data_IF_407918996214
#
_entry.id   IF_407918996214
#
_cell.length_a   1.000
_cell.length_b   1.000
_cell.length_c   1.000
_cell.angle_alpha   90.00
_cell.angle_beta   90.00
_cell.angle_gamma   90.00
#
_symmetry.space_group_name_H-M   'P 1'
#
loop_
_entity.id
_entity.type
_entity.pdbx_description
1 polymer ?
#
# COMPACT_ATOMS: atom_id res chain seq x y z
N UNK A 1 11.15 -21.06 40.79
CA UNK A 1 10.42 -19.50 40.56
C UNK A 1 11.18 -18.60 39.22
N UNK A 2 10.70 -18.69 38.58
CA UNK A 2 12.21 -17.89 36.78
C UNK A 2 11.15 -16.90 36.98
N UNK A 3 12.27 -15.39 37.18
CA UNK A 3 12.04 -14.10 36.78
C UNK A 3 11.24 -14.38 35.29
N UNK A 4 10.09 -13.58 35.48
CA UNK A 4 9.69 -13.11 34.57
C UNK A 4 10.52 -11.63 33.96
N UNK A 5 11.24 -12.05 32.83
CA UNK A 5 11.92 -10.24 32.54
C UNK A 5 10.87 -9.29 32.08
N UNK A 6 10.87 -8.24 33.08
CA UNK A 6 9.85 -7.18 32.57
C UNK A 6 10.14 -6.61 31.21
N UNK A 7 9.29 -6.66 30.40
CA UNK A 7 9.97 -5.74 29.08
C UNK A 7 9.89 -4.34 29.16
N UNK A 8 10.77 -3.98 29.13
CA UNK A 8 11.34 -2.55 29.23
C UNK A 8 10.50 -1.78 27.81
N UNK A 9 9.50 -1.73 26.74
CA UNK A 9 8.64 -1.46 25.90
C UNK A 9 8.51 0.14 26.24
N UNK A 10 7.63 0.90 25.22
CA UNK A 10 7.42 1.78 25.72
C UNK A 10 6.03 1.62 26.00
N UNK A 11 5.84 2.57 27.11
CA UNK A 11 4.00 2.41 28.19
C UNK A 11 3.38 3.38 26.76
N UNK A 12 2.32 2.81 26.65
CA UNK A 12 1.14 3.47 26.00
C UNK A 12 0.17 3.39 26.46
N UNK A 13 -0.30 4.19 26.61
CA UNK A 13 -2.04 5.01 27.43
C UNK A 13 -3.14 4.23 26.50
N UNK A 14 -4.44 3.85 27.08
CA UNK A 14 -5.71 4.12 26.36
C UNK A 14 -6.05 5.00 25.40
N UNK A 15 -5.97 6.06 25.95
CA UNK A 15 -6.41 7.50 25.57
C UNK A 15 -5.48 7.45 24.56
N UNK A 16 -3.91 7.82 24.24
CA UNK A 16 -3.07 8.00 23.66
C UNK A 16 -3.08 7.20 22.08
N UNK A 17 -3.68 5.85 22.25
CA UNK A 17 -3.62 4.33 21.75
C UNK A 17 -5.22 5.16 20.83
N UNK A 18 -6.23 5.94 21.27
CA UNK A 18 -7.53 6.09 20.86
C UNK A 18 -7.66 7.12 19.91
N UNK A 19 -6.52 8.50 20.35
CA UNK A 19 -6.54 9.07 19.68
C UNK A 19 -5.50 9.39 18.88
N UNK A 20 -4.67 8.47 18.50
CA UNK A 20 -3.32 7.73 17.89
C UNK A 20 -4.41 7.38 16.29
N UNK A 21 -5.39 6.80 16.95
CA UNK A 21 -6.07 6.15 15.35
C UNK A 21 -7.40 6.84 15.16
N UNK A 22 -7.48 8.15 15.78
CA UNK A 22 -8.92 9.20 15.41
C UNK A 22 -8.62 10.17 14.76
N UNK A 23 -7.16 11.03 15.50
CA UNK A 23 -6.56 12.14 14.81
C UNK A 23 -6.38 12.52 13.75
N UNK A 24 -6.47 13.56 12.88
CA UNK A 24 -6.25 13.92 11.36
C UNK A 24 -7.02 13.11 10.48
N UNK A 25 -6.75 11.49 10.12
CA UNK A 25 -7.93 11.01 9.25
C UNK A 25 -7.82 9.32 10.04
N UNK A 26 -9.02 8.99 10.22
CA UNK A 26 -8.72 7.77 10.85
C UNK A 26 -8.45 6.46 10.63
N UNK A 27 -7.80 5.90 10.81
CA UNK A 27 -7.07 4.74 10.60
C UNK A 27 -6.16 4.38 10.35
N UNK A 28 -5.38 3.72 9.82
CA UNK A 28 -3.96 3.79 9.77
C UNK A 28 -3.42 3.16 8.18
N UNK A 29 -4.33 2.91 7.29
CA UNK A 29 -4.08 2.31 6.15
C UNK A 29 -4.40 3.66 4.96
N UNK A 30 -3.32 3.86 4.06
CA UNK A 30 -3.86 4.72 2.76
C UNK A 30 -2.89 4.35 1.54
N UNK A 31 -3.60 4.67 0.29
CA UNK A 31 -3.01 4.06 -0.65
C UNK A 31 -2.65 5.43 -1.45
N UNK A 32 -1.58 5.06 -1.81
CA UNK A 32 -0.45 6.15 -2.59
C UNK A 32 -0.47 5.73 -4.14
N UNK A 33 -0.06 6.63 -5.10
CA UNK A 33 0.09 6.49 -6.46
C UNK A 33 1.91 6.12 -6.38
N UNK A 34 2.46 5.53 -6.83
CA UNK A 34 3.99 5.25 -7.04
C UNK A 34 4.71 5.90 -7.98
N UNK A 35 3.52 6.10 -9.06
CA UNK A 35 4.22 7.20 -10.56
C UNK A 35 3.78 8.50 -10.23
N UNK A 36 4.37 9.60 -11.12
CA UNK A 36 3.67 10.81 -11.41
C UNK A 36 2.79 10.98 -12.25
N UNK A 37 1.53 11.45 -11.34
CA UNK A 37 0.31 11.93 -11.98
C UNK A 37 -0.14 13.61 -12.13
N UNK A 38 0.83 14.23 -12.39
CA UNK A 38 0.99 15.70 -12.38
C UNK A 38 0.36 16.24 -13.90
N UNK A 39 0.72 15.51 -15.11
CA UNK A 39 0.06 16.29 -16.29
C UNK A 39 -0.48 15.49 -17.14
N UNK A 40 -1.07 15.93 -18.25
CA UNK A 40 -2.16 15.52 -19.11
C UNK A 40 -1.07 13.91 -19.41
N UNK A 41 0.15 14.12 -20.05
CA UNK A 41 1.04 13.15 -20.27
C UNK A 41 1.26 11.94 -19.28
N UNK A 42 1.21 12.17 -17.88
CA UNK A 42 1.31 11.15 -16.95
C UNK A 42 0.02 10.59 -16.79
N UNK A 43 -1.24 11.26 -16.91
CA UNK A 43 -2.28 10.71 -16.86
C UNK A 43 -2.39 9.76 -18.05
N UNK A 44 -2.24 10.23 -19.64
CA UNK A 44 -2.04 9.68 -20.58
C UNK A 44 -2.02 8.03 -20.83
N UNK A 45 -0.37 7.73 -20.34
CA UNK A 45 -0.19 6.87 -19.95
C UNK A 45 -0.11 5.90 -18.51
N UNK A 46 -0.77 6.52 -17.57
CA UNK A 46 -1.50 5.82 -16.23
C UNK A 46 -2.75 5.31 -16.70
N UNK A 47 -3.44 6.05 -17.56
CA UNK A 47 -5.21 5.35 -17.68
C UNK A 47 -4.95 5.21 -19.31
N UNK A 48 -6.16 5.84 -20.36
CA UNK A 48 -6.50 5.82 -21.31
C UNK A 48 -5.91 6.74 -21.87
N UNK A 49 -4.83 6.26 -23.37
CA UNK A 49 -4.93 5.06 -23.85
C UNK A 49 -3.77 4.56 -23.26
N UNK A 50 -3.01 4.91 -22.69
CA UNK A 50 -1.52 4.14 -22.74
C UNK A 50 -1.55 2.80 -21.42
N UNK A 51 -2.79 2.89 -20.86
CA UNK A 51 -2.48 1.54 -20.41
C UNK A 51 -3.17 0.33 -20.72
N UNK A 52 -3.76 0.61 -22.29
CA UNK A 52 -3.96 -1.06 -22.81
C UNK A 52 -2.87 -1.34 -23.09
N UNK A 53 -1.13 -1.37 -22.94
CA UNK A 53 -0.46 -1.56 -23.32
C UNK A 53 0.05 -3.02 -22.25
N UNK A 54 -0.17 -2.41 -21.02
CA UNK A 54 0.09 -3.43 -20.11
C UNK A 54 -0.43 -4.97 -20.03
N UNK A 55 -1.82 -4.00 -20.09
CA UNK A 55 -3.26 -5.33 -20.19
C UNK A 55 -3.02 -6.33 -21.44
N UNK A 56 -2.76 -5.87 -22.28
CA UNK A 56 -2.15 -6.42 -23.47
C UNK A 56 -1.26 -7.49 -23.63
N UNK A 57 -0.14 -6.72 -22.96
CA UNK A 57 0.74 -7.95 -22.25
C UNK A 57 0.59 -8.55 -21.55
N UNK A 58 -0.45 -8.57 -20.44
CA UNK A 58 -0.86 -9.51 -19.20
C UNK A 58 -1.64 -10.54 -20.40
N UNK A 59 -2.74 -10.31 -21.79
CA UNK A 59 -3.63 -11.12 -21.91
C UNK A 59 -2.59 -11.63 -22.87
N UNK A 60 -1.58 -11.93 -23.36
CA UNK A 60 -0.82 -12.62 -24.20
C UNK A 60 0.07 -13.51 -22.80
N UNK A 61 0.41 -13.10 -21.64
CA UNK A 61 1.41 -13.67 -20.86
C UNK A 61 1.27 -13.25 -19.45
N UNK A 62 0.11 -14.09 -18.80
CA UNK A 62 -0.56 -13.82 -17.46
C UNK A 62 0.34 -13.73 -16.17
N UNK A 63 1.78 -14.26 -16.75
CA UNK A 63 3.00 -14.23 -15.58
C UNK A 63 3.52 -12.51 -15.75
N UNK A 64 3.21 -11.79 -16.73
CA UNK A 64 3.83 -9.83 -16.14
C UNK A 64 2.35 -9.44 -15.74
N UNK A 65 2.16 -9.83 -15.44
CA UNK A 65 1.39 -9.40 -14.31
C UNK A 65 2.04 -8.96 -12.48
N UNK A 66 3.13 -9.61 -13.05
CA UNK A 66 4.09 -9.19 -11.56
C UNK A 66 5.00 -8.45 -12.02
N UNK A 67 5.36 -7.98 -13.43
CA UNK A 67 6.03 -6.92 -13.34
C UNK A 67 5.42 -5.39 -13.61
N UNK A 68 4.04 -5.62 -14.61
CA UNK A 68 3.35 -4.52 -14.79
C UNK A 68 2.12 -4.15 -13.84
N UNK A 69 2.30 -4.74 -12.27
CA UNK A 69 1.17 -4.48 -11.49
C UNK A 69 1.98 -4.51 -10.15
N UNK A 70 0.95 -3.92 -9.08
CA UNK A 70 1.64 -4.56 -7.72
C UNK A 70 1.54 -5.52 -7.37
N UNK A 71 0.86 -6.65 -8.16
CA UNK A 71 1.32 -8.00 -7.54
C UNK A 71 2.17 -8.82 -7.00
N UNK A 72 3.12 -8.40 -7.52
CA UNK A 72 4.50 -8.90 -7.15
C UNK A 72 4.97 -8.76 -5.64
N UNK A 73 4.95 -7.61 -4.90
CA UNK A 73 4.77 -6.86 -3.57
C UNK A 73 3.73 -6.69 -2.83
N UNK A 74 2.44 -7.26 -3.29
CA UNK A 74 1.17 -7.39 -2.58
C UNK A 74 0.75 -8.22 -1.60
N UNK A 75 0.40 -8.22 -0.56
CA UNK A 75 0.28 -9.16 0.49
C UNK A 75 -0.96 -8.84 1.16
N UNK A 76 -2.15 -9.83 1.18
CA UNK A 76 -3.66 -9.76 1.84
C UNK A 76 -3.08 -10.08 3.08
N UNK A 77 -3.74 -9.69 4.17
CA UNK A 77 -4.24 -9.62 5.66
C UNK A 77 -5.33 -10.42 5.48
N UNK A 78 -5.53 -11.81 5.70
CA UNK A 78 -6.88 -12.39 5.58
C UNK A 78 -7.01 -12.70 6.93
#
# INVERSE_FOLDING_TARGET
MARKTESSGPSVSPEEALEFHAMGRPGKLEIVATKPMATQRDLSLAYSPGVAVPVRAIAEDPSRAFDYTTRGNMVAVI
#
